data_IF_913007090124
#
_entry.id   IF_913007090124
#
_cell.length_a   1.000
_cell.length_b   1.000
_cell.length_c   1.000
_cell.angle_alpha   90.00
_cell.angle_beta   90.00
_cell.angle_gamma   90.00
#
_symmetry.space_group_name_H-M   'P 1'
#
loop_
_entity.id
_entity.type
_entity.pdbx_description
1 polymer ?
#
# COMPACT_ATOMS: atom_id res chain seq x y z
N UNK A 1 -58.38 14.02 55.11
CA UNK A 1 -58.37 14.77 53.74
C UNK A 1 -57.66 14.25 52.73
N UNK A 2 -57.88 13.72 51.47
CA UNK A 2 -57.44 12.45 50.62
C UNK A 2 -56.03 12.87 50.05
N UNK A 3 -55.42 12.21 49.68
CA UNK A 3 -53.91 12.12 49.11
C UNK A 3 -53.45 12.70 47.97
N UNK A 4 -52.94 13.75 47.26
CA UNK A 4 -52.99 13.75 46.02
C UNK A 4 -50.96 13.53 45.83
N UNK A 5 -50.99 12.10 45.84
CA UNK A 5 -49.85 11.76 45.37
C UNK A 5 -50.09 11.14 43.36
N UNK A 6 -49.32 11.98 42.91
CA UNK A 6 -49.13 10.86 41.73
C UNK A 6 -49.40 11.93 40.52
N UNK A 7 -48.78 12.56 39.91
CA UNK A 7 -48.56 13.34 38.63
C UNK A 7 -47.35 13.93 38.12
N UNK A 8 -46.40 12.66 38.36
CA UNK A 8 -44.82 12.86 38.34
C UNK A 8 -44.70 12.25 36.56
N UNK A 9 -44.55 13.24 35.32
CA UNK A 9 -43.91 12.11 34.57
C UNK A 9 -43.64 11.26 33.63
N UNK A 10 -45.15 11.52 33.15
CA UNK A 10 -44.70 10.09 31.46
C UNK A 10 -44.11 11.24 30.71
N UNK A 11 -43.67 12.54 30.62
CA UNK A 11 -42.98 13.27 29.32
C UNK A 11 -41.70 13.20 29.88
N UNK A 12 -41.51 13.12 30.82
CA UNK A 12 -39.62 13.11 31.41
C UNK A 12 -38.87 11.78 30.66
N UNK A 13 -40.03 10.21 30.36
CA UNK A 13 -39.56 9.45 30.44
C UNK A 13 -39.23 8.94 28.76
N UNK A 14 -40.22 9.62 28.05
CA UNK A 14 -40.39 9.88 26.88
C UNK A 14 -39.04 10.78 25.87
N UNK A 15 -38.83 11.82 26.72
CA UNK A 15 -37.41 12.82 26.60
C UNK A 15 -36.20 11.92 26.91
N UNK A 16 -36.56 11.24 28.12
CA UNK A 16 -35.15 10.30 28.34
C UNK A 16 -34.27 9.29 27.14
N UNK A 17 -35.98 8.80 27.14
CA UNK A 17 -35.81 7.37 26.02
C UNK A 17 -35.42 7.94 24.22
N UNK A 18 -35.57 9.13 24.09
CA UNK A 18 -35.45 9.26 22.60
C UNK A 18 -34.00 10.12 23.05
N UNK A 19 -33.44 11.22 23.93
CA UNK A 19 -32.06 11.11 24.20
C UNK A 19 -31.47 9.96 24.22
N UNK A 20 -31.29 9.38 24.69
CA UNK A 20 -30.90 7.81 24.81
C UNK A 20 -30.89 7.44 23.21
N UNK A 21 -31.68 7.40 22.43
CA UNK A 21 -31.93 7.14 21.34
C UNK A 21 -30.95 7.84 20.18
N UNK A 22 -31.26 9.59 19.79
CA UNK A 22 -30.35 9.98 19.41
C UNK A 22 -28.98 9.73 19.79
N UNK A 23 -29.02 9.48 21.39
CA UNK A 23 -26.92 9.34 21.53
C UNK A 23 -26.43 7.89 21.04
N UNK A 24 -27.46 7.14 20.69
CA UNK A 24 -27.37 5.78 20.35
C UNK A 24 -27.10 6.22 18.69
N UNK A 25 -27.52 6.47 18.34
CA UNK A 25 -27.52 7.06 16.56
C UNK A 25 -26.42 8.40 16.34
N UNK A 26 -25.94 8.27 17.55
CA UNK A 26 -25.00 9.79 17.39
C UNK A 26 -23.53 9.19 17.50
N UNK A 27 -23.36 7.81 18.51
CA UNK A 27 -22.31 6.76 18.36
C UNK A 27 -22.15 5.94 17.36
N UNK A 28 -23.27 4.99 16.77
CA UNK A 28 -23.20 4.68 15.62
C UNK A 28 -22.59 5.63 14.05
N UNK A 29 -23.06 6.82 14.00
CA UNK A 29 -23.36 7.53 12.90
C UNK A 29 -21.34 7.87 12.57
N UNK A 30 -21.39 8.53 14.31
CA UNK A 30 -19.82 9.12 14.31
C UNK A 30 -18.97 8.77 13.38
N UNK A 31 -18.76 7.23 13.71
CA UNK A 31 -17.28 6.56 13.05
C UNK A 31 -17.35 6.68 11.53
N UNK A 32 -19.17 6.26 10.99
CA UNK A 32 -19.28 6.68 9.14
C UNK A 32 -18.85 7.88 8.86
N UNK A 33 -18.93 8.98 9.37
CA UNK A 33 -18.65 10.35 8.67
C UNK A 33 -17.40 10.61 9.51
N UNK A 34 -16.36 9.56 9.59
CA UNK A 34 -15.24 9.92 9.89
C UNK A 34 -14.20 9.87 8.72
N UNK A 35 -13.87 10.91 7.57
CA UNK A 35 -12.97 10.70 7.11
C UNK A 35 -12.35 10.00 6.17
N UNK A 36 -11.40 9.90 7.41
CA UNK A 36 -10.27 8.73 7.21
C UNK A 36 -9.72 8.27 8.60
N UNK A 37 -10.72 7.13 9.24
CA UNK A 37 -10.05 6.47 10.23
C UNK A 37 -8.80 5.40 9.64
N UNK A 38 -7.88 5.13 9.83
CA UNK A 38 -6.79 4.43 9.11
C UNK A 38 -7.68 2.59 9.22
N UNK A 39 -8.20 2.48 7.99
CA UNK A 39 -8.56 0.82 8.52
C UNK A 39 -7.33 -0.11 8.97
N UNK A 40 -7.59 -0.14 10.31
CA UNK A 40 -7.02 -1.31 10.79
C UNK A 40 -7.66 -2.74 10.48
N UNK A 41 -7.31 -2.69 9.72
CA UNK A 41 -7.90 -4.13 8.92
C UNK A 41 -6.40 -4.93 10.05
N UNK A 42 -7.00 -6.05 10.90
CA UNK A 42 -5.76 -7.15 11.37
C UNK A 42 -5.05 -7.58 10.33
N UNK A 43 -4.00 -7.06 10.64
CA UNK A 43 -3.26 -7.81 9.26
C UNK A 43 -2.34 -9.30 9.89
N UNK A 44 -3.41 -10.05 9.17
CA UNK A 44 -3.18 -11.67 10.06
C UNK A 44 -1.94 -11.99 9.58
N UNK A 45 -0.74 -11.45 9.18
CA UNK A 45 0.37 -11.81 8.48
C UNK A 45 1.78 -11.98 9.36
N UNK A 46 2.73 -12.89 9.03
CA UNK A 46 3.73 -13.18 9.96
C UNK A 46 4.25 -11.32 10.36
N UNK A 47 4.66 -11.60 11.61
CA UNK A 47 5.47 -10.51 12.40
C UNK A 47 6.61 -9.59 11.03
N UNK A 48 7.13 -9.33 10.53
CA UNK A 48 8.28 -8.89 9.37
C UNK A 48 9.84 -8.38 10.18
N UNK A 49 9.37 -8.48 11.80
CA UNK A 49 10.59 -7.93 12.48
C UNK A 49 10.63 -9.29 13.42
N UNK A 50 9.99 -10.31 13.36
CA UNK A 50 10.24 -11.42 14.07
C UNK A 50 10.97 -12.68 13.29
N UNK A 51 12.18 -12.85 13.24
CA UNK A 51 12.95 -13.56 12.51
C UNK A 51 12.55 -15.37 12.75
N UNK A 52 11.77 -15.86 13.69
CA UNK A 52 11.01 -16.84 14.06
C UNK A 52 9.74 -17.20 13.74
N UNK A 53 9.09 -16.17 12.74
CA UNK A 53 8.09 -16.34 12.11
C UNK A 53 8.00 -17.24 10.73
N UNK A 54 6.92 -18.23 10.68
CA UNK A 54 7.29 -18.67 9.99
C UNK A 54 6.18 -18.47 8.71
N UNK A 55 7.05 -18.14 7.31
CA UNK A 55 6.48 -17.29 6.01
C UNK A 55 6.61 -18.51 5.22
N UNK A 56 5.69 -18.20 4.23
CA UNK A 56 5.79 -19.11 2.51
C UNK A 56 7.44 -18.91 1.90
N UNK A 57 7.87 -19.66 1.67
CA UNK A 57 9.64 -19.29 0.83
C UNK A 57 9.01 -18.38 -0.46
N UNK A 58 9.53 -17.44 -0.96
CA UNK A 58 9.46 -16.68 -1.93
C UNK A 58 10.21 -17.25 -3.19
N UNK A 59 9.90 -17.98 -4.25
CA UNK A 59 10.32 -18.36 -5.60
C UNK A 59 11.17 -16.83 -6.03
N UNK A 60 12.57 -16.81 -6.03
CA UNK A 60 13.01 -16.05 -6.99
C UNK A 60 13.16 -17.02 -8.35
N UNK A 61 12.99 -16.47 -9.55
CA UNK A 61 12.62 -16.39 -11.03
C UNK A 61 13.30 -15.44 -11.65
N UNK A 62 14.64 -16.16 -12.14
CA UNK A 62 15.45 -14.99 -12.96
C UNK A 62 14.77 -14.75 -14.74
N UNK A 63 14.45 -13.14 -14.83
CA UNK A 63 13.55 -12.81 -16.16
C UNK A 63 14.53 -13.05 -17.44
N UNK A 64 15.32 -12.83 -17.10
CA UNK A 64 16.29 -13.27 -17.89
C UNK A 64 16.98 -14.46 -18.63
N UNK A 65 16.97 -15.85 -17.75
CA UNK A 65 16.73 -16.95 -17.96
C UNK A 65 17.11 -17.00 -19.29
N UNK A 66 16.16 -16.66 -19.82
CA UNK A 66 15.79 -16.96 -21.25
C UNK A 66 17.10 -15.93 -22.37
N UNK A 67 17.92 -15.63 -21.91
CA UNK A 67 18.43 -14.45 -22.88
C UNK A 67 19.71 -15.55 -23.49
N UNK A 68 19.06 -15.55 -24.52
CA UNK A 68 20.29 -16.57 -25.78
C UNK A 68 21.03 -15.39 -26.22
N UNK A 69 22.61 -15.37 -25.69
CA UNK A 69 23.67 -14.80 -26.19
C UNK A 69 23.32 -14.76 -27.86
N UNK A 70 23.22 -13.13 -28.68
CA UNK A 70 23.46 -13.03 -29.90
C UNK A 70 24.73 -12.18 -29.71
N UNK A 71 25.24 -13.68 -29.93
CA UNK A 71 27.51 -13.08 -29.98
C UNK A 71 26.86 -12.57 -31.69
N UNK A 72 27.86 -11.78 -30.95
CA UNK A 72 28.08 -10.71 -32.33
C UNK A 72 28.95 -11.50 -33.32
N UNK A 73 28.01 -11.83 -34.54
CA UNK A 73 28.66 -12.60 -35.90
C UNK A 73 30.19 -11.95 -35.81
N UNK A 74 30.94 -12.84 -36.39
CA UNK A 74 32.60 -12.54 -36.46
C UNK A 74 32.58 -10.94 -36.73
N UNK A 75 33.39 -10.36 -36.04
CA UNK A 75 33.55 -8.72 -36.20
C UNK A 75 33.97 -8.56 -37.38
N UNK A 76 33.27 -7.78 -38.38
CA UNK A 76 34.27 -7.56 -39.40
C UNK A 76 35.58 -6.53 -39.33
N UNK A 77 36.88 -6.90 -40.16
CA UNK A 77 38.19 -6.59 -40.29
C UNK A 77 38.04 -4.82 -39.69
N UNK A 78 38.20 -4.73 -38.28
CA UNK A 78 38.24 -3.31 -38.08
C UNK A 78 39.41 -2.64 -38.62
N UNK A 79 40.56 -3.33 -38.41
CA UNK A 79 41.79 -2.56 -38.67
C UNK A 79 42.11 -2.50 -39.95
N UNK A 80 41.49 -2.74 -41.17
CA UNK A 80 41.83 -2.31 -42.58
C UNK A 80 40.95 -1.05 -42.85
N UNK A 81 39.41 -0.83 -42.11
CA UNK A 81 39.05 0.50 -42.11
C UNK A 81 39.46 1.39 -41.35
N UNK A 82 40.42 1.38 -40.23
CA UNK A 82 41.29 2.38 -39.39
C UNK A 82 42.15 2.49 -40.24
N UNK A 83 43.31 1.75 -40.55
CA UNK A 83 44.07 2.16 -41.50
C UNK A 83 43.82 3.26 -43.17
N UNK A 84 42.67 2.78 -43.19
CA UNK A 84 42.05 3.23 -44.34
C UNK A 84 41.56 4.81 -43.86
N UNK A 85 41.22 5.22 -42.99
CA UNK A 85 40.86 6.76 -42.79
C UNK A 85 42.21 6.94 -41.71
N UNK A 86 43.27 6.31 -41.65
CA UNK A 86 44.63 7.14 -40.34
C UNK A 86 44.92 8.40 -41.19
N UNK A 87 44.87 9.37 -40.83
CA UNK A 87 45.42 10.99 -41.77
C UNK A 87 47.29 10.27 -41.49
N UNK A 88 47.42 10.75 -43.03
CA UNK A 88 49.03 10.64 -43.08
C UNK A 88 49.69 11.73 -42.40
N UNK A 89 50.79 11.83 -42.14
CA UNK A 89 51.89 12.36 -41.57
C UNK A 89 51.96 13.91 -42.14
N UNK A 90 51.91 14.70 -41.80
CA UNK A 90 52.35 15.77 -42.09
C UNK A 90 53.47 16.29 -42.41
N UNK A 91 53.84 16.00 -43.56
CA UNK A 91 55.51 16.30 -44.20
C UNK A 91 55.62 17.88 -43.52
N UNK A 92 56.73 17.93 -42.18
CA UNK A 92 57.22 19.26 -41.86
C UNK A 92 58.95 19.41 -42.54
N UNK A 93 58.49 20.28 -43.82
CA UNK A 93 59.41 20.73 -44.33
C UNK A 93 60.22 22.30 -43.65
#
# INVERSE_FOLDING_TARGET
MVALSGAKSAASAVGDRHSHFIWLLLAFAAPALSGCMPATTHMASADPADPAAKVAPIGYRSTIASYTSLRPATLAPWRGRNEAVTPQPKQER
#
